data_IF_956622371258
#
_entry.id   IF_956622371258
#
_cell.length_a   1.000
_cell.length_b   1.000
_cell.length_c   1.000
_cell.angle_alpha   90.00
_cell.angle_beta   90.00
_cell.angle_gamma   90.00
#
_symmetry.space_group_name_H-M   'P 1'
#
loop_
_entity.id
_entity.type
_entity.pdbx_description
1 polymer ?
#
# COMPACT_ATOMS: atom_id res chain seq x y z
N UNK A 1 -11.22 -4.68 -19.28
CA UNK A 1 -12.03 -4.90 -18.19
C UNK A 1 -11.77 -6.17 -17.21
N UNK A 2 -11.63 -6.73 -16.00
CA UNK A 2 -10.78 -7.50 -15.16
C UNK A 2 -11.67 -8.97 -15.21
N UNK A 3 -12.05 -8.92 -16.01
CA UNK A 3 -13.47 -10.34 -15.99
C UNK A 3 -13.61 -11.05 -14.97
N UNK A 4 -14.07 -9.79 -13.74
CA UNK A 4 -14.74 -10.61 -12.36
C UNK A 4 -16.14 -11.18 -12.60
N UNK A 5 -16.27 -12.28 -11.88
CA UNK A 5 -17.41 -12.53 -11.23
C UNK A 5 -18.67 -11.43 -10.73
N UNK A 6 -20.02 -10.81 -11.12
CA UNK A 6 -19.93 -9.17 -10.70
C UNK A 6 -21.25 -9.14 -9.80
N UNK A 7 -21.79 -10.81 -9.58
CA UNK A 7 -22.69 -10.57 -8.56
C UNK A 7 -21.96 -11.64 -7.33
N UNK A 8 -20.33 -12.16 -7.70
CA UNK A 8 -19.62 -12.24 -6.21
C UNK A 8 -19.17 -11.07 -5.95
N UNK A 9 -18.64 -10.20 -6.67
CA UNK A 9 -18.32 -8.81 -6.35
C UNK A 9 -19.59 -7.91 -6.00
N UNK A 10 -20.29 -7.80 -5.92
CA UNK A 10 -21.87 -7.26 -5.31
C UNK A 10 -21.81 -7.95 -4.18
N UNK A 11 -21.76 -9.16 -3.70
CA UNK A 11 -21.62 -9.99 -2.45
C UNK A 11 -20.90 -9.16 -1.76
N UNK A 12 -19.14 -9.57 -1.91
CA UNK A 12 -18.04 -9.57 -1.33
C UNK A 12 -17.92 -8.04 -0.71
N UNK A 13 -18.49 -6.73 -1.39
CA UNK A 13 -18.18 -5.48 -1.59
C UNK A 13 -19.15 -5.34 -0.22
N UNK A 14 -20.30 -5.80 0.54
CA UNK A 14 -20.77 -5.91 1.46
C UNK A 14 -20.92 -6.91 2.45
N UNK A 15 -19.64 -7.64 2.33
CA UNK A 15 -19.00 -8.52 3.45
C UNK A 15 -18.57 -8.05 4.60
N UNK A 16 -18.96 -8.14 5.86
CA UNK A 16 -18.27 -7.58 7.34
C UNK A 16 -17.00 -7.68 7.56
N UNK A 17 -16.66 -9.14 6.81
CA UNK A 17 -14.86 -9.26 6.49
C UNK A 17 -14.11 -8.22 5.70
N UNK A 18 -14.98 -7.54 4.56
CA UNK A 18 -13.91 -6.97 4.19
C UNK A 18 -14.33 -5.30 4.95
N UNK A 19 -15.01 -5.01 5.16
CA UNK A 19 -15.11 -3.67 6.27
C UNK A 19 -13.93 -4.13 7.37
N UNK A 20 -13.84 -5.42 8.01
CA UNK A 20 -12.79 -5.60 9.00
C UNK A 20 -11.61 -4.78 8.26
N UNK A 21 -11.33 -5.90 7.33
CA UNK A 21 -9.89 -5.49 6.54
C UNK A 21 -9.61 -4.06 6.33
N UNK A 22 -10.83 -3.30 5.66
CA UNK A 22 -10.43 -1.87 5.51
C UNK A 22 -10.15 -1.11 6.99
N UNK A 23 -11.16 -1.50 7.51
CA UNK A 23 -10.46 -0.76 8.96
C UNK A 23 -9.38 -1.05 9.63
N UNK A 24 -8.60 -2.57 9.25
CA UNK A 24 -7.51 -2.63 9.94
C UNK A 24 -6.48 -2.09 9.04
N UNK A 25 -6.70 -2.10 8.03
CA UNK A 25 -5.52 -1.55 7.37
C UNK A 25 -5.78 0.55 7.42
N UNK A 26 -6.48 0.78 7.51
CA UNK A 26 -6.98 2.18 8.01
C UNK A 26 -6.34 2.49 9.06
N UNK A 27 -6.74 1.75 10.12
CA UNK A 27 -5.96 2.04 11.09
C UNK A 27 -4.19 1.77 11.87
N UNK A 28 -4.05 0.79 10.70
CA UNK A 28 -2.53 0.67 10.64
C UNK A 28 -1.50 1.76 9.95
N UNK A 29 -2.64 2.67 8.72
CA UNK A 29 -2.12 3.85 8.38
C UNK A 29 -1.71 4.72 9.57
N UNK A 30 -2.79 4.72 10.29
CA UNK A 30 -3.08 6.00 11.17
C UNK A 30 -1.79 6.02 12.04
N UNK A 31 -1.67 4.34 12.69
CA UNK A 31 -0.80 4.32 13.54
C UNK A 31 0.57 5.03 13.24
N UNK A 32 0.78 4.20 11.54
CA UNK A 32 2.29 4.69 10.99
C UNK A 32 2.36 6.13 10.79
N UNK A 33 1.49 6.85 11.18
CA UNK A 33 1.43 8.56 11.32
C UNK A 33 0.97 8.66 9.39
N UNK A 34 0.69 7.33 8.83
CA UNK A 34 0.57 7.85 7.06
C UNK A 34 -0.87 9.06 7.07
N UNK A 35 -0.93 10.44 6.37
CA UNK A 35 -1.82 11.21 6.16
C UNK A 35 -1.99 11.16 4.73
N UNK A 36 -2.00 10.88 3.83
CA UNK A 36 -2.06 10.33 2.26
C UNK A 36 -1.17 9.59 1.27
N UNK A 37 -2.13 9.51 0.44
CA UNK A 37 -1.77 8.24 -0.32
C UNK A 37 -1.38 9.36 -1.84
N UNK A 38 -0.16 8.63 -2.78
CA UNK A 38 0.18 7.29 -2.69
C UNK A 38 1.44 8.03 -1.38
N UNK A 39 1.87 6.61 -0.31
CA UNK A 39 3.16 6.85 0.64
C UNK A 39 3.78 5.54 -0.10
N UNK A 40 4.82 5.64 -0.30
CA UNK A 40 5.59 4.29 -0.62
C UNK A 40 7.48 3.75 0.53
N UNK A 41 6.99 2.88 0.79
CA UNK A 41 8.32 2.14 1.30
C UNK A 41 9.35 1.34 0.74
N UNK A 42 10.73 1.51 0.67
CA UNK A 42 11.51 0.61 0.48
C UNK A 42 11.85 -0.02 1.73
N UNK A 43 12.24 -1.16 2.13
CA UNK A 43 12.64 -2.05 3.15
C UNK A 43 12.57 -1.36 4.07
N UNK A 44 11.39 -0.44 4.52
CA UNK A 44 10.83 -0.38 5.76
C UNK A 44 11.16 1.43 5.53
N UNK A 45 12.22 1.82 4.53
CA UNK A 45 12.46 3.56 4.31
C UNK A 45 11.47 3.77 3.29
N UNK A 46 10.92 4.70 3.79
CA UNK A 46 9.61 6.32 3.38
C UNK A 46 10.49 6.72 2.12
N UNK A 47 10.00 6.98 1.04
CA UNK A 47 10.55 7.85 -0.17
C UNK A 47 9.77 9.28 0.55
N UNK A 48 10.92 10.32 0.28
CA UNK A 48 10.52 11.62 0.50
C UNK A 48 9.28 12.13 -0.41
N UNK A 49 9.61 11.91 -1.53
CA UNK A 49 8.43 11.87 -2.32
C UNK A 49 8.22 10.97 -3.52
N UNK A 50 6.86 10.62 -3.67
CA UNK A 50 6.51 9.48 -4.39
C UNK A 50 6.63 9.60 -6.09
N UNK A 51 7.83 9.59 -6.34
CA UNK A 51 8.70 9.68 -7.96
C UNK A 51 9.00 8.79 -8.06
N UNK A 52 9.15 8.26 -9.65
CA UNK A 52 9.79 7.11 -9.95
C UNK A 52 11.94 7.12 -9.64
N UNK A 53 12.16 8.71 -9.79
CA UNK A 53 13.58 8.66 -9.51
C UNK A 53 14.25 8.76 -8.08
N UNK A 54 12.99 8.72 -7.11
CA UNK A 54 13.63 8.51 -5.78
C UNK A 54 13.36 7.31 -5.51
N UNK A 55 12.13 6.13 -5.97
CA UNK A 55 11.68 5.07 -5.75
C UNK A 55 13.26 4.08 -6.32
N UNK A 56 13.90 4.53 -7.61
CA UNK A 56 14.84 4.19 -8.57
C UNK A 56 16.16 4.41 -7.25
N UNK A 57 16.45 5.86 -7.00
CA UNK A 57 17.59 5.74 -5.90
C UNK A 57 17.60 4.71 -4.46
N UNK A 58 16.18 5.15 -4.11
CA UNK A 58 15.97 4.25 -2.83
C UNK A 58 16.59 2.52 -2.87
N UNK A 59 16.03 2.29 -4.44
CA UNK A 59 16.00 0.85 -4.17
C UNK A 59 17.58 0.77 -4.45
N UNK A 60 17.95 1.67 -5.20
CA UNK A 60 19.82 0.90 -5.47
C UNK A 60 20.51 1.02 -4.50
N UNK A 61 20.28 2.05 -3.41
CA UNK A 61 20.67 2.21 -2.15
C UNK A 61 20.59 1.26 -1.30
N UNK A 62 19.38 0.65 -1.44
CA UNK A 62 18.89 -0.40 -0.54
C UNK A 62 19.82 -1.93 -0.80
N UNK A 63 19.98 -1.72 -2.33
CA UNK A 63 20.44 -3.15 -2.84
C UNK A 63 21.91 -3.00 -2.47
N UNK A 64 22.52 -1.68 -2.80
CA UNK A 64 24.21 -1.29 -2.10
C UNK A 64 24.53 -1.76 -1.00
N UNK A 65 23.66 -1.64 -0.03
CA UNK A 65 23.87 -1.92 1.71
C UNK A 65 23.60 -3.45 1.61
N UNK A 66 22.95 -4.37 1.03
CA UNK A 66 22.73 -5.69 1.42
C UNK A 66 24.34 -6.63 0.20
N UNK A 67 25.38 -5.84 0.08
CA UNK A 67 26.36 -6.38 -0.27
C UNK A 67 27.80 -6.27 0.98
#
# INVERSE_FOLDING_TARGET
KLGLNQDRFNEDIKSPMMFYKLNKDTAEAAKLGLSGTPTVFVNGKKLKQPSIDELQRLIAEELAKKS
#
